data_IF_861565954654
#
_entry.id   IF_861565954654
#
_cell.length_a   1.000
_cell.length_b   1.000
_cell.length_c   1.000
_cell.angle_alpha   90.00
_cell.angle_beta   90.00
_cell.angle_gamma   90.00
#
_symmetry.space_group_name_H-M   'P 1'
#
loop_
_entity.id
_entity.type
_entity.pdbx_description
1 polymer ?
#
# COMPACT_ATOMS: atom_id res chain seq x y z
N UNK A 1 -36.43 26.53 -9.09
CA UNK A 1 -34.80 27.42 -8.93
C UNK A 1 -33.78 26.49 -8.32
N UNK A 2 -34.40 27.10 -6.80
CA UNK A 2 -33.35 27.28 -5.16
C UNK A 2 -33.08 25.85 -5.14
N UNK A 3 -33.86 24.86 -5.38
CA UNK A 3 -33.57 23.72 -5.06
C UNK A 3 -32.51 23.18 -5.67
N UNK A 4 -32.63 23.33 -7.30
CA UNK A 4 -31.53 22.29 -8.06
C UNK A 4 -30.03 23.61 -8.05
N UNK A 5 -30.10 24.81 -6.96
CA UNK A 5 -28.73 25.39 -7.00
C UNK A 5 -28.14 24.51 -5.57
N UNK A 6 -28.57 24.74 -4.17
CA UNK A 6 -28.89 23.89 -3.19
C UNK A 6 -28.11 22.33 -3.13
N UNK A 7 -28.61 21.52 -4.67
CA UNK A 7 -28.45 20.39 -4.68
C UNK A 7 -26.48 20.21 -5.53
N UNK A 8 -26.26 21.43 -6.10
CA UNK A 8 -25.13 21.75 -6.85
C UNK A 8 -24.39 22.06 -5.68
N UNK A 9 -24.41 22.79 -5.11
CA UNK A 9 -23.56 23.65 -4.13
C UNK A 9 -23.34 22.25 -3.30
N UNK A 10 -23.97 21.39 -2.74
CA UNK A 10 -24.13 20.61 -1.40
C UNK A 10 -22.56 19.45 -2.26
N UNK A 11 -23.52 19.42 -3.48
CA UNK A 11 -23.04 18.41 -4.40
C UNK A 11 -21.15 18.39 -4.23
N UNK A 12 -20.94 20.09 -4.53
CA UNK A 12 -19.55 20.77 -4.95
C UNK A 12 -19.03 20.13 -3.66
N UNK A 13 -19.39 20.63 -2.76
CA UNK A 13 -18.60 20.76 -1.21
C UNK A 13 -18.31 19.38 -0.91
N UNK A 14 -19.60 18.25 -0.91
CA UNK A 14 -19.01 16.90 -0.56
C UNK A 14 -17.82 16.40 -1.63
N UNK A 15 -17.46 16.55 -3.23
CA UNK A 15 -16.69 16.23 -4.14
C UNK A 15 -15.59 16.95 -3.70
N UNK A 16 -15.24 17.89 -2.77
CA UNK A 16 -14.66 18.57 -2.34
C UNK A 16 -13.47 17.43 -1.37
N UNK A 17 -14.58 17.69 -0.28
CA UNK A 17 -14.68 17.13 1.22
C UNK A 17 -14.04 15.69 0.58
N UNK A 18 -14.16 14.36 -0.18
CA UNK A 18 -13.50 13.86 -0.49
C UNK A 18 -13.14 13.51 -1.25
N UNK A 19 -12.27 14.78 -1.85
CA UNK A 19 -11.06 14.67 -3.05
C UNK A 19 -9.53 15.07 -1.38
N UNK A 20 -10.23 16.03 -0.85
CA UNK A 20 -9.52 16.09 0.49
C UNK A 20 -8.77 15.08 0.95
N UNK A 21 -10.31 13.94 1.62
CA UNK A 21 -9.71 12.83 2.24
C UNK A 21 -8.69 12.07 1.62
N UNK A 22 -9.46 12.12 -0.10
CA UNK A 22 -8.47 10.81 -0.90
C UNK A 22 -6.85 11.71 -0.63
N UNK A 23 -6.84 12.68 -0.87
CA UNK A 23 -5.28 13.55 -0.91
C UNK A 23 -4.33 13.09 0.72
N UNK A 24 -5.57 13.14 2.15
CA UNK A 24 -4.73 13.29 3.22
C UNK A 24 -4.04 11.23 3.15
N UNK A 25 -5.30 10.34 2.41
CA UNK A 25 -5.17 9.32 2.63
C UNK A 25 -3.54 9.06 2.12
N UNK A 26 -3.20 9.29 0.61
CA UNK A 26 -2.17 8.56 -0.19
C UNK A 26 -1.09 9.48 0.08
N UNK A 27 -1.21 10.78 1.06
CA UNK A 27 -0.01 11.40 1.66
C UNK A 27 0.52 10.54 2.85
N UNK A 28 -0.39 10.34 3.91
CA UNK A 28 -0.43 10.27 5.12
C UNK A 28 0.33 8.40 5.12
N UNK A 29 -0.49 7.69 3.99
CA UNK A 29 -0.42 6.33 4.29
C UNK A 29 1.09 5.94 3.28
N UNK A 30 2.11 7.14 2.52
CA UNK A 30 3.31 6.73 1.60
C UNK A 30 3.95 6.07 2.34
N UNK A 31 4.32 4.73 2.33
CA UNK A 31 5.68 4.24 2.52
C UNK A 31 7.27 5.20 2.24
N UNK A 32 7.51 4.91 3.15
CA UNK A 32 9.23 6.18 3.57
C UNK A 32 10.26 4.90 3.73
N UNK A 33 9.32 4.10 5.21
CA UNK A 33 10.36 3.27 5.41
C UNK A 33 10.06 1.69 5.28
N UNK A 34 11.25 0.52 4.98
CA UNK A 34 10.98 -0.27 4.64
C UNK A 34 12.35 -1.26 5.58
N UNK A 35 11.74 -2.69 5.87
CA UNK A 35 12.29 -3.82 6.78
C UNK A 35 12.11 -4.77 6.02
N UNK A 36 13.30 -5.55 5.43
CA UNK A 36 13.26 -6.89 4.94
C UNK A 36 14.23 -8.00 5.94
N UNK A 37 13.83 -9.18 5.81
CA UNK A 37 14.29 -9.82 6.76
C UNK A 37 14.25 -11.09 6.19
N UNK A 38 14.69 -11.93 6.33
CA UNK A 38 15.31 -13.33 6.28
C UNK A 38 15.32 -13.78 4.20
N UNK A 39 15.93 -12.21 3.66
CA UNK A 39 16.24 -12.70 2.11
C UNK A 39 18.15 -13.43 2.63
N UNK A 40 18.29 -14.43 1.40
CA UNK A 40 19.98 -15.08 1.39
C UNK A 40 20.04 -14.50 -0.14
N UNK A 41 19.45 -14.86 -0.71
CA UNK A 41 19.14 -14.89 -2.35
C UNK A 41 19.08 -13.59 -3.15
N UNK A 42 18.06 -12.36 -2.59
CA UNK A 42 17.73 -11.38 -3.16
C UNK A 42 18.29 -10.11 -2.25
N UNK A 43 18.80 -9.06 -2.96
CA UNK A 43 18.91 -7.95 -2.21
C UNK A 43 17.59 -6.93 -1.53
N UNK A 44 17.75 -6.43 -0.71
CA UNK A 44 16.71 -5.70 -0.20
C UNK A 44 15.44 -5.44 -1.12
N UNK A 45 16.36 -4.21 -2.08
CA UNK A 45 15.74 -3.63 -3.19
C UNK A 45 15.07 -4.58 -4.14
N UNK A 46 15.72 -5.77 -4.44
CA UNK A 46 14.75 -6.65 -5.24
C UNK A 46 13.67 -6.83 -4.62
N UNK A 47 13.51 -7.56 -3.38
CA UNK A 47 12.67 -7.98 -2.35
C UNK A 47 11.24 -6.86 -2.55
N UNK A 48 12.00 -5.61 -2.26
CA UNK A 48 11.20 -3.96 -1.99
C UNK A 48 10.02 -3.49 -3.59
N UNK A 49 10.81 -3.87 -4.51
CA UNK A 49 10.47 -4.22 -6.07
C UNK A 49 9.63 -4.78 -6.65
N UNK A 50 9.75 -6.33 -6.18
CA UNK A 50 8.99 -7.14 -6.17
C UNK A 50 7.76 -6.77 -5.04
N UNK A 51 7.44 -6.73 -4.02
CA UNK A 51 6.19 -6.33 -3.21
C UNK A 51 5.65 -4.66 -3.41
N UNK A 52 6.54 -4.17 -3.87
CA UNK A 52 5.92 -2.56 -3.88
C UNK A 52 5.71 -2.34 -5.55
N UNK A 53 4.86 -3.23 -5.82
CA UNK A 53 4.49 -3.10 -7.45
C UNK A 53 3.44 -2.16 -7.94
N UNK A 54 3.25 -1.69 -8.56
CA UNK A 54 1.83 -1.18 -8.65
C UNK A 54 1.87 0.75 -8.43
N UNK A 55 0.85 1.39 -9.31
CA UNK A 55 0.48 2.67 -9.16
C UNK A 55 0.19 3.59 -7.76
N UNK A 56 0.15 2.23 -6.53
CA UNK A 56 0.20 2.48 -5.36
C UNK A 56 0.59 1.45 -4.42
N UNK A 57 1.89 0.78 -5.07
CA UNK A 57 3.08 -0.11 -4.00
C UNK A 57 3.52 0.51 -3.06
N UNK A 58 3.88 2.17 -3.26
CA UNK A 58 4.02 2.71 -2.27
C UNK A 58 2.94 3.20 -1.12
N UNK A 59 1.96 2.46 -1.27
CA UNK A 59 1.12 3.03 -0.20
C UNK A 59 0.82 1.95 0.85
N UNK A 60 0.95 2.16 1.94
CA UNK A 60 0.71 0.85 2.98
C UNK A 60 -0.69 0.56 3.31
N UNK A 61 -1.52 1.23 3.26
CA UNK A 61 -3.07 0.62 3.11
C UNK A 61 -3.53 0.14 1.82
N UNK A 62 -3.02 0.45 1.40
CA UNK A 62 -2.94 -0.42 -0.29
C UNK A 62 -1.95 -1.60 0.05
N UNK A 63 -0.80 -2.17 0.05
CA UNK A 63 -0.36 -2.86 0.70
C UNK A 63 -0.75 -3.89 1.84
N UNK A 64 -1.41 -3.07 2.71
CA UNK A 64 -2.41 -3.94 3.42
C UNK A 64 -3.50 -4.73 2.70
N UNK A 65 -4.21 -4.19 2.00
CA UNK A 65 -5.18 -4.60 1.15
C UNK A 65 -5.32 -5.89 0.35
N UNK A 66 -3.39 -5.23 -0.47
CA UNK A 66 -2.99 -6.56 -1.29
C UNK A 66 -2.50 -8.04 -0.66
N UNK A 67 -2.14 -7.68 0.36
CA UNK A 67 -1.43 -8.76 1.15
C UNK A 67 -2.62 -9.63 2.29
N UNK A 68 -3.55 -8.89 2.30
CA UNK A 68 -4.09 -9.40 3.76
C UNK A 68 -4.54 -10.91 4.43
N UNK A 69 -4.84 -11.67 2.82
CA UNK A 69 -4.31 -13.17 2.99
C UNK A 69 -3.94 -13.99 1.89
N UNK A 70 -2.89 -13.03 1.40
CA UNK A 70 -1.91 -13.48 0.26
C UNK A 70 -0.28 -12.82 0.81
N UNK A 71 0.42 -14.08 0.29
CA UNK A 71 1.94 -13.82 0.18
C UNK A 71 2.40 -13.15 -0.79
N UNK A 72 3.41 -12.82 -1.60
CA UNK A 72 4.06 -12.62 -2.66
C UNK A 72 4.09 -14.23 -3.09
N UNK A 73 3.78 -15.07 -3.96
CA UNK A 73 4.10 -16.43 -4.12
C UNK A 73 4.59 -16.46 -5.82
N UNK A 74 5.26 -17.41 -6.20
CA UNK A 74 5.95 -17.77 -7.62
C UNK A 74 6.82 -17.14 -7.82
N UNK A 75 7.81 -17.29 -7.01
CA UNK A 75 9.20 -16.97 -6.68
C UNK A 75 10.43 -17.53 -6.78
N UNK A 76 11.02 -17.80 -7.50
CA UNK A 76 12.25 -18.67 -7.17
C UNK A 76 12.95 -18.65 -6.25
N UNK A 77 13.30 -19.61 -5.32
CA UNK A 77 14.34 -20.18 -4.39
C UNK A 77 13.04 -19.62 -3.10
N UNK A 78 12.16 -18.34 -2.82
CA UNK A 78 11.30 -18.18 -2.07
C UNK A 78 10.27 -18.66 -1.76
N UNK A 79 9.76 -19.01 -0.64
CA UNK A 79 8.15 -20.06 -0.80
C UNK A 79 7.22 -18.79 -0.69
N UNK A 80 6.99 -18.24 0.30
CA UNK A 80 6.13 -16.89 0.10
C UNK A 80 7.09 -15.44 0.96
N UNK A 81 6.58 -14.63 0.47
CA UNK A 81 7.08 -13.23 1.34
C UNK A 81 5.81 -12.72 2.10
N UNK A 82 6.13 -12.46 3.38
CA UNK A 82 5.03 -11.58 4.83
C UNK A 82 4.97 -10.21 4.34
N UNK A 83 4.02 -9.36 4.46
CA UNK A 83 4.04 -7.74 4.60
C UNK A 83 3.07 -7.39 5.44
N UNK A 84 3.87 -6.92 6.54
CA UNK A 84 3.68 -6.46 7.82
C UNK A 84 3.38 -5.08 7.60
N UNK A 85 2.48 -4.44 7.84
CA UNK A 85 2.25 -2.88 8.37
C UNK A 85 2.47 -2.76 9.88
N UNK A 86 3.53 -2.13 9.98
CA UNK A 86 4.21 -1.74 11.30
C UNK A 86 3.31 0.14 11.69
N UNK A 87 3.44 1.31 10.83
CA UNK A 87 2.92 2.35 11.03
C UNK A 87 2.32 2.59 9.52
N UNK A 88 1.49 4.11 9.60
CA UNK A 88 1.03 4.61 8.08
C UNK A 88 2.27 4.64 7.24
N UNK A 89 3.48 4.70 7.37
CA UNK A 89 4.78 4.85 6.58
C UNK A 89 5.53 3.79 6.52
N UNK A 90 5.48 2.90 7.23
CA UNK A 90 6.38 1.88 7.37
C UNK A 90 6.16 0.59 7.36
N UNK A 91 6.88 -0.07 6.67
CA UNK A 91 6.13 -1.67 6.40
C UNK A 91 7.22 -2.94 6.92
N UNK A 92 6.87 -3.90 6.85
CA UNK A 92 8.27 -4.72 7.17
C UNK A 92 7.99 -6.08 6.26
N UNK A 93 9.15 -6.79 5.50
CA UNK A 93 8.86 -7.60 4.64
C UNK A 93 9.49 -8.81 5.52
N UNK A 94 8.67 -10.30 5.60
CA UNK A 94 9.46 -11.39 5.84
C UNK A 94 9.60 -12.13 4.83
N UNK A 95 10.50 -12.97 4.70
CA UNK A 95 11.13 -13.67 3.34
C UNK A 95 10.84 -15.20 3.53
N UNK A 96 10.55 -15.88 3.75
CA UNK A 96 10.47 -17.40 3.64
C UNK A 96 11.00 -18.23 2.49
N UNK A 97 12.48 -18.66 2.90
CA UNK A 97 12.87 -19.58 1.69
C UNK A 97 12.74 -20.63 1.03
N UNK A 98 12.65 -21.32 0.24
CA UNK A 98 12.47 -22.71 0.08
C UNK A 98 13.21 -23.30 0.37
N UNK A 99 13.00 -24.85 1.33
CA UNK A 99 13.96 -26.02 1.70
C UNK A 99 14.59 -26.74 1.13
#
# INVERSE_FOLDING_TARGET
MKKRIWILLGGGIAAALLGGLIFVVLRYYKVTTVYVEGNIHYSNEEIMDMVMTGTLGDNSLYLALKYKNKGVDNVPFVQTMDVKILSPDTIKITVYQKA
#
